data_IF_519691457495
#
_entry.id   IF_519691457495
#
_cell.length_a   1.000
_cell.length_b   1.000
_cell.length_c   1.000
_cell.angle_alpha   90.00
_cell.angle_beta   90.00
_cell.angle_gamma   90.00
#
_symmetry.space_group_name_H-M   'P 1'
#
loop_
_entity.id
_entity.type
_entity.pdbx_description
1 polymer ?
#
# COMPACT_ATOMS: atom_id res chain seq x y z
N UNK A 1 15.78 14.30 -11.15
CA UNK A 1 15.29 13.69 -10.03
C UNK A 1 13.69 14.35 -10.39
N UNK A 2 12.93 13.26 -10.83
CA UNK A 2 11.74 13.24 -10.90
C UNK A 2 10.94 12.21 -9.99
N UNK A 3 10.12 12.50 -8.94
CA UNK A 3 9.60 11.10 -7.85
C UNK A 3 7.86 11.22 -8.34
N UNK A 4 7.29 10.35 -8.00
CA UNK A 4 6.34 10.17 -8.48
C UNK A 4 5.84 9.56 -6.86
N UNK A 5 4.28 10.36 -6.93
CA UNK A 5 3.57 9.59 -5.21
C UNK A 5 2.22 8.61 -5.91
N UNK A 6 2.54 7.96 -5.17
CA UNK A 6 0.89 6.58 -4.78
C UNK A 6 0.92 5.93 -3.44
N UNK A 7 -0.09 5.56 -2.92
CA UNK A 7 -0.34 5.03 -1.71
C UNK A 7 0.26 3.63 -2.19
N UNK A 8 0.40 2.90 -0.58
CA UNK A 8 1.18 1.39 -0.87
C UNK A 8 0.15 0.68 -1.02
N UNK A 9 -1.20 0.77 -1.12
CA UNK A 9 -2.32 -0.12 -1.01
C UNK A 9 -2.89 -0.31 -2.82
N UNK A 10 -2.32 1.09 -3.13
CA UNK A 10 -2.28 1.85 -4.67
C UNK A 10 -3.14 3.35 -4.68
N UNK A 11 -4.07 3.18 -4.29
CA UNK A 11 -4.84 4.81 -4.43
C UNK A 11 -5.21 5.17 -2.40
N UNK A 12 -5.95 6.14 -2.34
CA UNK A 12 -6.26 6.24 -0.91
C UNK A 12 -7.37 4.95 -0.85
N UNK A 13 -8.08 4.79 -1.87
CA UNK A 13 -9.39 3.52 -1.62
C UNK A 13 -8.81 2.35 -2.33
N UNK A 14 -7.39 2.09 -2.51
CA UNK A 14 -6.89 1.21 -2.92
C UNK A 14 -7.15 1.13 -4.29
N UNK A 15 -7.25 0.20 -5.01
CA UNK A 15 -7.32 -0.35 -6.41
C UNK A 15 -8.42 -0.16 -6.62
N UNK A 16 -8.97 -0.82 -7.68
CA UNK A 16 -10.69 -0.77 -8.58
C UNK A 16 -10.48 -2.29 -8.73
N UNK A 17 -11.41 -3.20 -7.74
CA UNK A 17 -11.33 -4.11 -8.02
C UNK A 17 -12.04 -4.82 -9.20
N UNK A 18 -12.96 -4.62 -9.67
CA UNK A 18 -13.79 -4.86 -10.85
C UNK A 18 -13.12 -4.29 -12.07
N UNK A 19 -11.69 -3.85 -11.90
CA UNK A 19 -11.40 -3.47 -13.01
C UNK A 19 -10.53 -4.66 -13.99
N UNK A 20 -10.63 -5.10 -15.23
CA UNK A 20 -9.83 -5.61 -15.91
C UNK A 20 -8.44 -6.09 -15.87
N UNK A 21 -7.46 -4.41 -15.68
CA UNK A 21 -6.25 -4.45 -15.59
C UNK A 21 -5.71 -4.86 -14.18
N UNK A 22 -6.96 -5.08 -13.25
CA UNK A 22 -6.31 -5.32 -12.01
C UNK A 22 -6.53 -6.76 -11.65
N UNK A 23 -7.93 -7.58 -12.24
CA UNK A 23 -7.82 -9.06 -12.26
C UNK A 23 -6.67 -9.97 -11.79
N UNK A 24 -5.21 -9.95 -12.64
CA UNK A 24 -4.18 -10.69 -12.48
C UNK A 24 -3.68 -10.51 -11.02
N UNK A 25 -4.10 -9.40 -10.13
CA UNK A 25 -3.67 -9.23 -8.62
C UNK A 25 -4.63 -9.70 -7.71
N UNK A 26 -5.09 -10.20 -8.48
CA UNK A 26 -6.44 -10.77 -7.40
C UNK A 26 -7.23 -10.02 -6.49
N UNK A 27 -7.53 -8.68 -6.76
CA UNK A 27 -7.69 -7.60 -5.95
C UNK A 27 -9.36 -7.89 -5.03
N UNK A 28 -9.21 -7.81 -3.90
CA UNK A 28 -10.98 -7.74 -3.17
C UNK A 28 -10.66 -6.64 -2.17
N UNK A 29 -12.31 -6.60 -1.78
CA UNK A 29 -12.87 -5.01 -0.80
C UNK A 29 -12.55 -5.51 0.50
N UNK A 30 -11.89 -4.70 0.82
CA UNK A 30 -12.04 -5.52 2.11
C UNK A 30 -12.41 -4.07 2.98
N UNK A 31 -12.55 -4.09 4.43
CA UNK A 31 -13.32 -3.09 5.62
C UNK A 31 -12.11 -2.71 6.61
N UNK A 32 -11.53 -1.95 6.53
CA UNK A 32 -10.65 -1.19 7.81
C UNK A 32 -11.53 -1.50 8.76
N UNK A 33 -10.48 -2.06 10.21
CA UNK A 33 -11.64 -2.10 11.60
C UNK A 33 -10.21 -0.79 12.35
N UNK A 34 -10.83 0.08 12.54
CA UNK A 34 -10.24 0.42 13.61
C UNK A 34 -9.96 0.54 14.64
N UNK A 35 -9.38 0.51 16.08
CA UNK A 35 -8.68 0.22 17.06
C UNK A 35 -9.29 0.82 18.04
N UNK A 36 -9.58 0.53 18.91
CA UNK A 36 -9.87 2.17 19.93
C UNK A 36 -9.00 2.85 20.24
N UNK A 37 -7.64 3.03 20.27
CA UNK A 37 -6.34 3.63 20.30
C UNK A 37 -6.21 4.26 19.24
N UNK A 38 -6.75 4.15 18.19
CA UNK A 38 -6.81 4.97 16.78
C UNK A 38 -7.98 5.96 17.02
N UNK A 39 -9.18 5.08 17.01
CA UNK A 39 -10.14 6.20 17.26
C UNK A 39 -10.13 7.20 18.89
N UNK A 40 -9.15 7.02 20.00
CA UNK A 40 -9.13 7.97 20.91
C UNK A 40 -8.09 9.24 20.83
N UNK A 41 -7.00 8.60 19.52
CA UNK A 41 -6.43 9.87 19.86
C UNK A 41 -6.80 10.49 18.33
N UNK A 42 -6.94 10.34 17.03
CA UNK A 42 -7.54 11.51 16.35
C UNK A 42 -9.16 10.64 15.49
N UNK A 43 -9.59 10.95 15.65
CA UNK A 43 -10.63 10.38 14.03
C UNK A 43 -10.41 10.86 12.88
N UNK A 44 -10.13 10.42 12.02
CA UNK A 44 -10.01 10.96 10.78
C UNK A 44 -11.15 10.60 9.56
N UNK A 45 -11.53 11.50 8.80
CA UNK A 45 -12.37 11.67 7.93
C UNK A 45 -12.26 10.47 6.97
N UNK A 46 -10.92 10.58 6.53
CA UNK A 46 -10.39 9.65 5.71
C UNK A 46 -10.34 8.04 5.98
N UNK A 47 -9.88 7.91 7.10
CA UNK A 47 -10.51 6.62 7.65
C UNK A 47 -11.73 6.26 7.93
N UNK A 48 -12.82 7.00 8.29
CA UNK A 48 -14.15 6.71 8.61
C UNK A 48 -14.62 6.81 7.28
N UNK A 49 -14.23 7.32 6.05
CA UNK A 49 -14.53 6.85 4.08
C UNK A 49 -13.83 5.64 3.87
N UNK A 50 -13.06 5.37 4.07
CA UNK A 50 -12.21 3.98 4.11
C UNK A 50 -13.17 2.60 4.81
N UNK A 51 -13.82 3.17 5.91
CA UNK A 51 -13.96 2.17 6.73
C UNK A 51 -15.30 1.67 6.06
N UNK A 52 -16.05 3.38 6.10
CA UNK A 52 -17.27 2.84 5.61
C UNK A 52 -17.88 2.53 3.66
N UNK A 53 -16.98 2.87 3.03
CA UNK A 53 -16.69 2.59 1.59
C UNK A 53 -15.57 0.96 1.09
N UNK A 54 -15.13 0.63 1.76
CA UNK A 54 -14.16 -0.69 1.62
C UNK A 54 -12.89 -0.01 1.48
N UNK A 55 -11.96 -0.85 1.08
CA UNK A 55 -10.53 -0.43 0.13
C UNK A 55 -10.48 -1.56 -0.79
N UNK A 56 -9.61 -1.61 -1.55
CA UNK A 56 -9.66 -2.62 -3.05
C UNK A 56 -8.01 -2.77 -2.37
N UNK A 57 -8.14 -3.94 -1.73
CA UNK A 57 -6.26 -4.54 -1.04
C UNK A 57 -6.29 -5.67 -2.10
N UNK A 58 -4.85 -5.71 -3.15
CA UNK A 58 -4.27 -6.72 -3.57
C UNK A 58 -4.13 -8.05 -2.74
N UNK A 59 -4.14 -9.01 -3.41
CA UNK A 59 -3.73 -10.30 -2.95
C UNK A 59 -2.34 -10.13 -2.31
N UNK A 60 -2.12 -10.58 -1.05
CA UNK A 60 -0.45 -10.21 -0.66
C UNK A 60 0.50 -11.12 -1.24
N UNK A 61 0.02 -12.15 -1.44
CA UNK A 61 1.03 -12.91 -2.49
C UNK A 61 1.00 -12.41 -4.03
N UNK A 62 0.31 -11.53 -4.19
CA UNK A 62 0.75 -11.04 -5.57
C UNK A 62 1.51 -9.27 -5.66
N UNK A 63 1.79 -8.89 -4.55
CA UNK A 63 2.19 -7.58 -4.48
C UNK A 63 3.19 -7.20 -5.30
N UNK A 64 4.30 -8.12 -5.21
CA UNK A 64 5.28 -7.70 -5.97
C UNK A 64 5.21 -7.40 -7.40
N UNK A 65 4.59 -8.50 -7.84
CA UNK A 65 3.96 -8.38 -9.21
C UNK A 65 3.79 -7.03 -9.65
N UNK A 66 2.28 -6.52 -8.29
CA UNK A 66 2.05 -5.20 -8.81
C UNK A 66 3.20 -3.99 -8.64
N UNK A 67 3.99 -3.88 -7.79
CA UNK A 67 4.75 -2.92 -7.70
C UNK A 67 5.78 -2.95 -8.63
N UNK A 68 6.43 -4.46 -9.03
CA UNK A 68 7.02 -4.39 -10.42
C UNK A 68 6.63 -3.88 -11.43
N UNK A 69 5.38 -4.19 -11.71
CA UNK A 69 4.94 -3.70 -13.28
C UNK A 69 4.37 -2.27 -12.81
N UNK A 70 4.20 -1.43 -11.94
CA UNK A 70 4.03 -0.16 -11.58
C UNK A 70 4.90 0.20 -11.76
N UNK A 71 5.97 0.19 -10.70
CA UNK A 71 7.53 0.65 -11.26
C UNK A 71 8.35 0.41 -12.39
N UNK A 72 8.11 -0.47 -13.11
CA UNK A 72 8.91 -1.26 -14.25
C UNK A 72 8.19 0.31 -15.51
N UNK A 73 6.92 0.61 -15.29
CA UNK A 73 6.31 1.41 -15.89
C UNK A 73 6.93 2.69 -16.25
N UNK A 74 6.54 3.56 -14.35
CA UNK A 74 7.56 4.53 -14.30
C UNK A 74 8.34 4.37 -14.55
N UNK A 75 9.32 4.02 -14.48
CA UNK A 75 10.84 3.90 -14.86
C UNK A 75 11.59 4.13 -16.73
N UNK A 76 10.17 3.05 -17.16
CA UNK A 76 9.95 3.34 -18.50
C UNK A 76 9.33 4.52 -19.46
N UNK A 77 8.95 5.53 -18.18
CA UNK A 77 8.80 6.80 -18.56
C UNK A 77 9.65 8.38 -17.92
N UNK A 78 10.96 7.32 -17.28
CA UNK A 78 11.53 8.29 -16.73
C UNK A 78 11.37 9.01 -15.28
N UNK A 79 10.68 8.09 -14.55
CA UNK A 79 10.72 8.25 -13.55
C UNK A 79 11.68 7.75 -12.51
N UNK A 80 12.44 8.95 -11.72
CA UNK A 80 14.02 8.49 -10.90
C UNK A 80 13.28 7.05 -9.75
N UNK A 81 11.90 8.02 -8.99
CA UNK A 81 11.83 7.41 -8.11
C UNK A 81 10.57 7.26 -7.33
N UNK A 82 9.77 7.16 -6.24
CA UNK A 82 8.92 6.81 -6.11
C UNK A 82 8.66 7.35 -4.44
N UNK A 83 7.44 8.23 -3.83
CA UNK A 83 6.97 8.32 -2.54
C UNK A 83 5.91 7.77 -2.33
N UNK A 84 6.09 6.86 -1.22
CA UNK A 84 4.70 5.89 -0.71
C UNK A 84 4.26 6.11 0.53
N UNK A 85 3.15 6.54 0.29
CA UNK A 85 2.23 7.32 1.05
C UNK A 85 1.15 6.37 1.67
N UNK A 86 -0.07 7.03 2.39
CA UNK A 86 -0.59 6.20 3.36
C UNK A 86 -0.47 4.50 3.71
N UNK A 87 0.63 4.67 4.60
CA UNK A 87 1.21 3.69 5.21
C UNK A 87 0.47 2.78 6.14
N UNK A 88 0.40 3.70 7.22
CA UNK A 88 -0.15 3.37 8.14
C UNK A 88 -1.46 2.60 8.35
N UNK A 89 -2.40 2.97 7.08
CA UNK A 89 -3.49 2.64 6.69
C UNK A 89 -3.32 0.97 6.78
N UNK A 90 -2.63 0.01 6.48
CA UNK A 90 -2.25 -1.42 7.03
C UNK A 90 -2.49 -1.39 8.30
N UNK A 91 -2.53 -0.97 9.11
CA UNK A 91 -2.92 -1.17 10.46
C UNK A 91 -4.15 -1.78 10.47
N UNK A 92 -5.10 -1.44 9.91
CA UNK A 92 -6.81 -1.45 10.06
C UNK A 92 -7.12 -2.63 9.03
N UNK A 93 -6.21 -2.65 8.59
CA UNK A 93 -6.75 -4.11 7.25
C UNK A 93 -6.03 -5.19 7.54
N UNK A 94 -5.54 -5.48 9.11
CA UNK A 94 -4.67 -6.70 9.33
C UNK A 94 -5.64 -7.84 9.06
N UNK A 95 -6.95 -7.88 9.52
CA UNK A 95 -8.37 -8.96 9.81
C UNK A 95 -8.56 -9.91 8.22
N UNK A 96 -8.06 -10.79 8.49
CA UNK A 96 -8.25 -12.21 7.63
C UNK A 96 -6.33 -12.29 6.70
N UNK A 97 -5.65 -11.53 7.26
CA UNK A 97 -4.51 -11.77 6.67
C UNK A 97 -3.02 -12.21 7.61
N UNK A 98 -3.32 -12.58 8.93
CA UNK A 98 -2.57 -13.05 9.90
C UNK A 98 -1.81 -11.83 10.95
N UNK A 99 -3.20 -10.55 10.66
CA UNK A 99 -2.68 -9.86 11.85
C UNK A 99 -1.78 -8.39 11.13
N UNK A 100 -2.07 -7.54 11.16
CA UNK A 100 -1.55 -6.19 10.45
C UNK A 100 0.23 -6.26 10.29
N UNK A 101 0.93 -6.91 11.72
CA UNK A 101 2.13 -7.03 11.30
C UNK A 101 2.62 -7.58 10.16
N UNK A 102 2.07 -8.96 9.49
CA UNK A 102 2.38 -9.64 8.92
C UNK A 102 1.90 -9.33 7.38
N UNK A 103 0.92 -8.33 7.19
CA UNK A 103 0.39 -7.89 6.09
C UNK A 103 1.40 -6.52 6.04
N UNK A 104 2.07 -5.91 6.88
CA UNK A 104 2.70 -4.85 7.05
C UNK A 104 4.03 -5.40 6.31
N UNK A 105 4.68 -6.13 6.79
CA UNK A 105 5.81 -7.11 6.31
C UNK A 105 6.33 -7.34 4.83
N UNK A 106 4.92 -8.24 4.37
CA UNK A 106 4.53 -8.38 3.05
C UNK A 106 4.70 -7.19 2.06
N UNK A 107 3.93 -6.36 2.59
CA UNK A 107 3.65 -4.93 1.68
C UNK A 107 5.06 -4.49 1.59
N UNK A 108 5.89 -4.01 2.81
CA UNK A 108 7.46 -3.70 2.94
C UNK A 108 8.14 -4.59 2.01
N UNK A 109 8.33 -5.67 2.12
CA UNK A 109 9.14 -6.46 1.43
C UNK A 109 8.69 -6.44 -0.50
N UNK A 110 8.04 -6.56 -0.51
CA UNK A 110 7.08 -6.25 -2.09
C UNK A 110 7.53 -5.12 -2.55
N UNK A 111 7.76 -4.13 -2.21
CA UNK A 111 7.92 -2.47 -2.30
C UNK A 111 9.43 -2.53 -2.40
N UNK A 112 10.05 -3.03 -1.35
CA UNK A 112 11.39 -2.65 -1.38
C UNK A 112 12.21 -3.36 -2.66
N UNK A 113 11.61 -4.49 -2.92
CA UNK A 113 11.79 -5.91 -3.50
C UNK A 113 11.96 -4.92 -5.00
N UNK A 114 10.73 -4.43 -5.49
CA UNK A 114 10.36 -3.56 -6.68
C UNK A 114 11.00 -2.48 -7.24
N UNK A 115 11.40 -1.63 -5.64
CA UNK A 115 12.05 -0.29 -5.98
C UNK A 115 13.85 -0.86 -6.35
N UNK A 116 14.32 -1.55 -5.69
CA UNK A 116 15.36 -2.35 -5.65
C UNK A 116 15.74 -2.48 -7.02
N UNK A 117 14.57 -3.52 -7.93
CA UNK A 117 14.65 -3.94 -9.09
C UNK A 117 14.91 -2.72 -10.41
N UNK A 118 13.88 -2.58 -10.45
CA UNK A 118 13.21 -0.74 -10.99
C UNK A 118 14.10 0.47 -10.92
N UNK A 119 14.41 0.77 -9.94
CA UNK A 119 14.94 2.31 -9.99
C UNK A 119 16.97 2.27 -9.46
N UNK A 120 17.53 3.10 -10.22
CA UNK A 120 18.78 3.06 -10.05
C UNK A 120 19.07 3.54 -8.18
N UNK A 121 19.47 2.32 -7.61
CA UNK A 121 19.63 2.85 -5.84
C UNK A 121 18.57 2.96 -5.47
N UNK A 122 18.62 3.27 -3.98
CA UNK A 122 17.39 3.49 -3.29
C UNK A 122 16.59 4.73 -3.13
N UNK A 123 16.02 5.29 -4.11
CA UNK A 123 14.99 5.96 -4.70
C UNK A 123 13.61 5.83 -4.04
N UNK A 124 13.68 5.82 -2.85
CA UNK A 124 11.95 5.48 -2.15
C UNK A 124 12.31 6.24 -0.83
N UNK A 125 11.02 7.00 -1.00
CA UNK A 125 10.70 8.17 -0.06
C UNK A 125 9.35 7.60 0.85
N UNK A 126 10.21 6.80 2.00
CA UNK A 126 8.68 6.70 2.61
C UNK A 126 7.31 7.73 3.89
N UNK A 127 5.80 8.09 3.25
CA UNK A 127 5.56 8.57 4.34
C UNK A 127 4.31 8.15 5.02
N UNK A 128 4.06 8.75 5.98
CA UNK A 128 2.67 8.10 6.32
C UNK A 128 3.05 6.86 6.95
N UNK A 129 4.36 6.58 7.27
CA UNK A 129 4.83 4.87 8.07
C UNK A 129 5.01 5.25 9.32
N UNK A 130 4.21 5.60 10.03
CA UNK A 130 4.31 6.32 11.53
C UNK A 130 4.16 5.10 12.67
N UNK A 131 3.59 3.97 12.39
CA UNK A 131 3.09 2.68 13.13
C UNK A 131 4.15 1.89 13.14
N UNK A 132 3.88 0.95 14.30
CA UNK A 132 5.00 0.52 14.48
C UNK A 132 5.40 -1.23 14.49
N UNK A 133 4.18 -1.23 12.85
CA UNK A 133 4.42 -2.50 12.19
C UNK A 133 5.47 -2.56 11.00
N UNK A 134 5.71 -0.69 10.55
CA UNK A 134 6.57 -0.70 9.62
C UNK A 134 8.21 -1.05 9.65
N UNK A 135 8.38 -1.62 10.94
CA UNK A 135 9.94 -1.91 11.66
C UNK A 135 10.14 -3.20 11.04
N UNK A 136 8.87 -4.15 10.83
CA UNK A 136 9.13 -5.60 11.30
C UNK A 136 8.89 -6.04 9.46
#
# INVERSE_FOLDING_TARGET
YVYMWHALIGYWGGILPTSPAMEKYNPRMEFPVQSPGNIGNLRDVAIDSMEKYGVGVIDPEKLYNFFNDLHGYLTSQGVDGVKVDVQNSVETLGKGYGGRVLLMRKYQRALEESVARNFKGNHLICCMSHDSEYIY
#
